data_IF_503837741899
#
_entry.id   IF_503837741899
#
_cell.length_a   1.000
_cell.length_b   1.000
_cell.length_c   1.000
_cell.angle_alpha   90.00
_cell.angle_beta   90.00
_cell.angle_gamma   90.00
#
_symmetry.space_group_name_H-M   'P 1'
#
loop_
_entity.id
_entity.type
_entity.pdbx_description
1 polymer ?
#
# COMPACT_ATOMS: atom_id res chain seq x y z
N UNK A 1 -30.77 -21.39 -1.27
CA UNK A 1 -30.57 -20.02 -1.52
C UNK A 1 -29.41 -19.74 -2.08
N UNK A 2 -28.94 -19.24 -3.65
CA UNK A 2 -27.74 -18.88 -3.62
C UNK A 2 -27.73 -17.04 -3.70
N UNK A 3 -26.98 -16.92 -2.58
CA UNK A 3 -27.07 -15.50 -2.64
C UNK A 3 -26.31 -15.02 -4.20
N UNK A 4 -26.54 -14.50 -4.90
CA UNK A 4 -25.87 -13.91 -6.20
C UNK A 4 -25.67 -12.69 -5.75
N UNK A 5 -24.58 -12.01 -5.02
CA UNK A 5 -24.11 -11.14 -4.51
C UNK A 5 -23.54 -10.58 -5.77
N UNK A 6 -24.51 -9.15 -6.45
CA UNK A 6 -24.51 -8.43 -7.33
C UNK A 6 -22.73 -7.74 -7.52
N UNK A 7 -21.92 -8.19 -7.49
CA UNK A 7 -20.74 -7.55 -7.37
C UNK A 7 -20.66 -6.19 -6.98
N UNK A 8 -19.77 -5.52 -6.14
CA UNK A 8 -19.90 -4.18 -5.51
C UNK A 8 -19.19 -4.13 -6.91
N UNK A 9 -19.53 -2.42 -6.98
CA UNK A 9 -18.40 -1.69 -7.59
C UNK A 9 -16.88 -1.34 -7.48
N UNK A 10 -16.02 -1.51 -8.24
CA UNK A 10 -14.36 -1.30 -8.17
C UNK A 10 -14.39 0.02 -8.70
N UNK A 11 -13.80 1.05 -7.73
CA UNK A 11 -13.16 2.27 -8.40
C UNK A 11 -11.71 2.43 -8.16
N UNK A 12 -11.19 3.48 -9.04
CA UNK A 12 -9.50 3.22 -8.95
C UNK A 12 -9.82 4.97 -8.87
N UNK A 13 -9.90 5.56 -7.60
CA UNK A 13 -9.05 7.43 -8.09
C UNK A 13 -7.62 7.11 -8.34
N UNK A 14 -7.06 8.18 -8.94
CA UNK A 14 -5.56 8.54 -9.32
C UNK A 14 -6.08 9.67 -9.40
N UNK A 15 -5.00 10.39 -8.56
CA UNK A 15 -4.70 11.95 -8.13
C UNK A 15 -3.30 12.33 -8.53
N UNK A 16 -3.11 13.10 -9.56
CA UNK A 16 -2.56 13.65 -10.29
C UNK A 16 -1.91 14.71 -10.74
N UNK A 17 -0.83 15.38 -10.63
CA UNK A 17 0.09 16.53 -10.40
C UNK A 17 0.05 16.49 -11.71
N UNK A 18 0.68 16.03 -12.72
CA UNK A 18 1.97 16.31 -13.84
C UNK A 18 1.01 16.67 -14.78
N UNK A 19 0.00 17.13 -15.28
CA UNK A 19 -0.89 17.86 -16.23
C UNK A 19 -0.04 19.24 -16.74
N UNK A 20 0.64 19.15 -17.57
CA UNK A 20 1.54 20.39 -18.04
C UNK A 20 0.50 21.20 -18.92
N UNK A 21 0.91 22.34 -18.91
CA UNK A 21 0.33 23.37 -20.01
C UNK A 21 0.17 22.75 -21.27
N UNK A 22 0.85 22.14 -21.58
CA UNK A 22 1.15 21.50 -23.09
C UNK A 22 -0.22 20.75 -23.26
N UNK A 23 -0.43 19.57 -22.07
CA UNK A 23 -1.40 19.08 -22.31
C UNK A 23 -3.08 19.56 -22.06
N UNK A 24 -4.32 18.37 -22.55
CA UNK A 24 -5.44 19.00 -22.51
C UNK A 24 -6.20 19.91 -21.78
N UNK A 25 -7.07 20.64 -21.27
CA UNK A 25 -7.28 21.38 -20.50
C UNK A 25 -8.12 20.50 -20.22
N UNK A 26 -7.55 20.02 -18.58
CA UNK A 26 -8.59 19.32 -17.53
C UNK A 26 -10.02 19.63 -17.57
N UNK A 27 -11.36 18.95 -17.23
CA UNK A 27 -12.33 19.27 -16.86
C UNK A 27 -12.59 19.90 -15.85
N UNK A 28 -12.70 21.29 -16.13
CA UNK A 28 -13.25 22.38 -15.03
C UNK A 28 -13.98 21.66 -13.39
N UNK A 29 -14.47 20.71 -13.63
CA UNK A 29 -15.15 19.65 -12.65
C UNK A 29 -13.94 18.93 -11.73
N UNK A 30 -12.87 19.58 -12.51
CA UNK A 30 -11.77 18.84 -11.49
C UNK A 30 -10.93 17.13 -11.57
N UNK A 31 -12.28 16.89 -12.48
CA UNK A 31 -11.60 14.77 -12.55
C UNK A 31 -12.05 14.60 -14.20
N UNK A 32 -11.79 13.49 -14.12
CA UNK A 32 -12.57 12.83 -15.50
C UNK A 32 -12.72 11.42 -15.08
N UNK A 33 -13.74 11.41 -16.13
CA UNK A 33 -14.18 9.42 -15.62
C UNK A 33 -14.25 8.71 -16.70
N UNK A 34 -13.48 7.39 -16.53
CA UNK A 34 -13.63 6.35 -17.80
C UNK A 34 -13.98 5.56 -17.25
N UNK A 35 -14.48 4.87 -18.19
CA UNK A 35 -15.23 3.37 -18.12
C UNK A 35 -14.08 2.16 -18.43
N UNK A 36 -14.58 1.20 -17.48
CA UNK A 36 -13.59 -0.33 -17.74
C UNK A 36 -14.17 -1.05 -19.01
N UNK A 37 -13.67 -1.68 -19.84
CA UNK A 37 -14.02 -2.27 -20.57
C UNK A 37 -14.84 -3.45 -20.11
N UNK A 38 -16.08 -3.51 -20.97
CA UNK A 38 -17.17 -4.84 -20.73
C UNK A 38 -17.45 -5.07 -19.33
N UNK A 39 -17.79 -3.68 -18.20
CA UNK A 39 -18.30 -3.22 -16.51
C UNK A 39 -18.65 -2.29 -17.06
N UNK A 40 -20.09 -2.80 -16.34
CA UNK A 40 -21.16 -1.84 -15.88
C UNK A 40 -20.74 -0.47 -15.28
N UNK A 41 -20.57 -1.27 -13.80
CA UNK A 41 -20.11 -0.19 -12.44
C UNK A 41 -18.67 0.22 -12.48
N UNK A 42 -17.93 -0.71 -12.97
CA UNK A 42 -16.42 0.21 -12.57
C UNK A 42 -15.82 0.84 -13.30
N UNK A 43 -14.97 2.03 -12.54
CA UNK A 43 -14.52 3.35 -12.80
C UNK A 43 -13.39 3.54 -12.71
N UNK A 44 -12.40 3.81 -13.64
CA UNK A 44 -11.40 4.85 -13.34
C UNK A 44 -11.63 6.01 -13.16
N UNK A 45 -11.02 6.81 -12.05
CA UNK A 45 -11.28 8.67 -12.08
C UNK A 45 -10.23 9.04 -12.29
N UNK A 46 -10.09 10.16 -13.16
CA UNK A 46 -8.54 10.79 -12.83
C UNK A 46 -8.62 11.93 -12.22
N UNK A 47 -7.82 12.64 -11.39
CA UNK A 47 -8.62 13.62 -10.00
C UNK A 47 -7.29 14.70 -10.27
N UNK A 48 -7.50 16.14 -10.58
CA UNK A 48 -6.70 16.89 -10.65
C UNK A 48 -6.17 17.18 -9.15
N UNK A 49 -4.73 16.84 -9.05
CA UNK A 49 -4.13 17.58 -7.70
C UNK A 49 -4.86 19.13 -7.05
N UNK A 50 -5.01 20.08 -8.07
CA UNK A 50 -5.60 21.14 -7.77
C UNK A 50 -6.64 21.25 -7.46
N UNK A 51 -7.30 20.52 -7.30
CA UNK A 51 -8.99 20.40 -6.83
C UNK A 51 -8.73 20.10 -5.36
N UNK A 52 -10.02 20.10 -4.61
CA UNK A 52 -10.37 19.45 -3.40
C UNK A 52 -10.62 17.55 -3.45
N UNK A 53 -9.50 17.34 -3.77
CA UNK A 53 -9.46 15.81 -4.23
C UNK A 53 -10.65 15.01 -2.92
N UNK A 54 -10.49 15.53 -1.79
CA UNK A 54 -11.43 14.87 -0.68
C UNK A 54 -12.33 15.09 -0.52
N UNK A 55 -13.36 16.39 -0.99
CA UNK A 55 -14.25 16.42 -1.37
C UNK A 55 -15.07 16.21 -2.41
N UNK A 56 -14.22 16.07 -3.60
CA UNK A 56 -14.52 15.41 -4.78
C UNK A 56 -14.69 13.89 -4.44
N UNK A 57 -13.84 13.11 -4.07
CA UNK A 57 -14.25 11.66 -3.66
C UNK A 57 -15.71 11.45 -2.70
N UNK A 58 -15.48 12.32 -1.81
CA UNK A 58 -17.03 11.77 -1.17
C UNK A 58 -18.07 12.40 -2.28
N UNK A 59 -18.35 13.31 -3.34
CA UNK A 59 -19.17 13.61 -3.72
C UNK A 59 -19.08 12.29 -5.14
N UNK A 60 -18.20 11.93 -4.97
CA UNK A 60 -18.46 10.68 -6.38
C UNK A 60 -18.08 9.42 -5.74
N UNK A 61 -18.35 9.24 -4.22
CA UNK A 61 -18.43 7.90 -3.56
C UNK A 61 -20.20 8.15 -3.05
N UNK A 62 -21.03 9.11 -3.34
CA UNK A 62 -22.28 9.57 -2.41
C UNK A 62 -22.89 8.50 -3.65
N UNK A 63 -23.44 8.17 -4.80
CA UNK A 63 -23.76 7.55 -5.20
C UNK A 63 -23.37 6.15 -5.36
N UNK A 64 -22.37 5.39 -4.84
CA UNK A 64 -21.59 4.64 -4.57
C UNK A 64 -21.28 4.32 -3.45
N UNK A 65 -21.92 3.98 -2.33
CA UNK A 65 -21.69 4.30 -0.71
C UNK A 65 -20.83 2.99 -0.63
N UNK A 66 -21.07 1.82 -1.18
CA UNK A 66 -20.78 0.53 -1.41
C UNK A 66 -19.68 0.06 -2.19
N UNK A 67 -19.28 0.98 -2.60
CA UNK A 67 -18.35 0.98 -3.66
C UNK A 67 -16.45 0.27 -2.82
N UNK A 68 -15.86 -0.34 -3.80
CA UNK A 68 -14.49 -0.87 -3.24
C UNK A 68 -13.76 -0.07 -3.94
N UNK A 69 -12.70 1.13 -3.22
CA UNK A 69 -12.17 1.88 -3.57
C UNK A 69 -10.73 1.72 -3.47
N UNK A 70 -9.88 1.73 -4.68
CA UNK A 70 -8.33 2.25 -4.39
C UNK A 70 -7.99 3.63 -4.97
N UNK A 71 -7.73 4.36 -4.04
CA UNK A 71 -6.88 5.44 -4.27
C UNK A 71 -5.32 6.11 -4.18
N UNK A 72 -5.10 6.42 -5.54
CA UNK A 72 -3.66 7.04 -5.64
C UNK A 72 -2.96 8.32 -5.62
N UNK A 73 -2.35 8.48 -4.47
CA UNK A 73 -2.02 10.11 -4.98
C UNK A 73 -0.43 9.91 -5.25
N UNK A 74 -0.34 10.94 -6.38
CA UNK A 74 1.29 10.76 -6.69
C UNK A 74 1.95 11.91 -6.22
N UNK A 75 3.16 11.17 -5.55
CA UNK A 75 3.91 12.13 -5.20
C UNK A 75 4.64 12.67 -5.98
N UNK A 76 4.67 14.22 -5.68
CA UNK A 76 5.23 15.27 -5.55
C UNK A 76 6.34 15.65 -4.03
N UNK A 77 6.99 16.36 -4.10
CA UNK A 77 7.86 16.47 -3.01
C UNK A 77 7.25 16.66 -1.61
N UNK A 78 5.39 17.23 -1.75
CA UNK A 78 5.18 17.39 -0.59
C UNK A 78 5.37 15.91 0.68
N UNK A 79 4.62 16.44 1.97
CA UNK A 79 4.10 15.35 2.97
C UNK A 79 3.24 14.66 2.25
N UNK A 80 3.79 13.36 2.26
CA UNK A 80 2.79 12.47 1.71
C UNK A 80 1.58 11.85 2.92
N UNK A 81 2.10 11.99 4.13
CA UNK A 81 1.18 11.52 4.99
C UNK A 81 -0.17 12.10 5.84
N UNK A 82 0.39 13.86 5.24
CA UNK A 82 -1.28 14.54 5.50
C UNK A 82 -1.49 14.29 4.64
N UNK A 83 -1.50 14.19 3.36
CA UNK A 83 -2.37 13.90 1.83
C UNK A 83 -3.36 12.87 2.05
N UNK A 84 -2.64 11.50 2.74
CA UNK A 84 -3.48 10.49 2.57
C UNK A 84 -3.91 10.51 3.61
N UNK A 85 -3.78 10.93 4.83
CA UNK A 85 -4.65 11.41 5.81
C UNK A 85 -5.87 11.71 5.83
N UNK A 86 -6.15 12.81 4.78
CA UNK A 86 -7.31 13.58 4.06
C UNK A 86 -8.11 12.34 3.21
N UNK A 87 -7.26 11.65 2.31
CA UNK A 87 -7.44 11.15 1.69
C UNK A 87 -8.33 9.88 2.34
N UNK A 88 -7.80 8.89 3.12
CA UNK A 88 -8.30 7.92 3.94
C UNK A 88 -9.73 8.47 4.73
N UNK A 89 -9.50 9.90 5.47
CA UNK A 89 -10.62 10.42 5.67
C UNK A 89 -11.94 10.57 4.70
N UNK A 90 -11.52 10.89 3.31
CA UNK A 90 -12.45 10.86 2.57
C UNK A 90 -13.12 9.27 2.23
N UNK A 91 -12.40 8.23 2.12
CA UNK A 91 -12.97 7.03 1.95
C UNK A 91 -13.93 6.42 3.27
N UNK A 92 -13.73 6.62 3.84
CA UNK A 92 -14.78 6.40 5.13
C UNK A 92 -15.66 5.79 4.36
N UNK A 93 -16.28 4.72 5.10
CA UNK A 93 -17.40 3.42 4.48
C UNK A 93 -18.28 3.28 5.74
N UNK A 94 -19.70 3.61 5.18
CA UNK A 94 -20.82 2.99 6.84
C UNK A 94 -20.52 1.34 6.30
N UNK A 95 -20.40 0.91 5.29
CA UNK A 95 -20.22 -0.50 5.06
C UNK A 95 -18.17 -0.65 5.81
N UNK A 96 -18.73 -1.71 6.58
CA UNK A 96 -16.90 -1.97 7.65
C UNK A 96 -16.72 -2.98 6.51
N UNK A 97 -17.25 -4.13 5.83
CA UNK A 97 -16.80 -5.31 4.74
C UNK A 97 -16.22 -4.36 3.31
N UNK A 98 -16.46 -3.08 2.95
CA UNK A 98 -16.06 -2.43 1.84
C UNK A 98 -14.24 -1.90 1.55
N UNK A 99 -14.11 -2.62 0.65
CA UNK A 99 -11.94 -2.95 0.72
C UNK A 99 -12.10 -1.31 -0.22
N UNK A 100 -11.47 -0.51 1.18
CA UNK A 100 -10.77 0.68 0.84
C UNK A 100 -9.49 1.22 1.18
N UNK A 101 -8.97 1.79 0.08
CA UNK A 101 -7.29 1.88 0.48
C UNK A 101 -6.56 3.03 -0.22
N UNK A 102 -5.84 3.91 0.36
CA UNK A 102 -4.58 4.68 -0.12
C UNK A 102 -3.42 4.58 -0.51
N UNK A 103 -2.62 4.85 -1.46
CA UNK A 103 -1.39 4.88 -1.69
C UNK A 103 -1.01 5.86 -2.09
N UNK A 104 0.64 6.38 -1.64
CA UNK A 104 1.12 6.89 -2.26
C UNK A 104 2.23 6.63 -3.32
N UNK A 105 2.43 7.20 -4.68
CA UNK A 105 2.99 6.43 -5.62
C UNK A 105 3.98 7.33 -6.49
N UNK A 106 5.02 6.77 -7.00
CA UNK A 106 6.15 7.96 -7.60
C UNK A 106 6.91 7.53 -8.61
N UNK A 107 7.78 8.37 -9.40
CA UNK A 107 8.89 7.68 -10.33
C UNK A 107 8.51 6.99 -10.85
N UNK A 108 7.36 6.90 -11.86
CA UNK A 108 7.25 5.49 -12.67
C UNK A 108 7.80 4.46 -12.70
N UNK A 109 7.83 4.08 -11.36
CA UNK A 109 8.69 2.05 -10.71
C UNK A 109 7.02 1.37 -10.46
N UNK A 110 6.38 2.31 -9.38
CA UNK A 110 5.41 1.43 -9.09
C UNK A 110 4.13 0.88 -10.03
N UNK A 111 3.60 -0.32 -9.73
CA UNK A 111 2.76 -1.27 -10.88
C UNK A 111 1.91 -0.31 -11.54
N UNK A 112 1.80 1.05 -10.46
CA UNK A 112 0.58 1.71 -11.32
C UNK A 112 1.09 2.28 -12.71
N UNK A 113 1.90 2.21 -13.04
CA UNK A 113 2.83 2.73 -14.26
C UNK A 113 2.95 1.75 -15.63
N UNK A 114 2.80 2.00 -16.55
CA UNK A 114 3.17 1.41 -17.79
C UNK A 114 4.63 0.84 -18.19
N UNK A 115 5.49 1.98 -17.76
CA UNK A 115 6.91 1.79 -17.85
C UNK A 115 7.77 0.51 -17.17
N UNK A 116 7.06 0.59 -16.29
CA UNK A 116 7.15 -0.34 -14.80
C UNK A 116 6.60 -1.97 -15.15
N UNK A 117 5.55 -1.85 -15.47
CA UNK A 117 4.63 -2.78 -15.94
C UNK A 117 3.81 -2.95 -17.44
N UNK A 118 4.00 -4.13 -18.18
CA UNK A 118 2.83 -3.20 -19.36
C UNK A 118 1.66 -3.05 -19.23
N UNK A 119 0.81 -4.06 -17.43
CA UNK A 119 -0.33 -4.35 -17.05
C UNK A 119 -0.67 -2.68 -15.84
N UNK A 120 0.21 -1.93 -16.00
CA UNK A 120 0.28 -0.79 -15.59
C UNK A 120 -1.20 -0.13 -16.08
N UNK A 121 -1.53 1.33 -15.17
CA UNK A 121 -2.70 2.32 -15.69
C UNK A 121 -2.28 3.66 -16.78
N UNK A 122 -0.88 3.53 -16.26
CA UNK A 122 -0.32 5.24 -16.83
C UNK A 122 0.96 5.11 -17.02
N UNK A 123 1.45 5.87 -18.00
CA UNK A 123 2.53 6.12 -18.60
C UNK A 123 3.59 7.28 -17.86
N UNK A 124 4.85 7.43 -17.78
CA UNK A 124 5.52 8.22 -17.06
C UNK A 124 4.88 9.73 -17.34
N UNK A 125 4.23 10.18 -18.30
CA UNK A 125 3.83 11.70 -18.38
C UNK A 125 2.42 11.71 -17.23
N UNK A 126 1.58 10.17 -17.02
CA UNK A 126 0.37 10.60 -16.04
C UNK A 126 -0.67 10.60 -16.97
N UNK A 127 -0.74 9.52 -18.34
CA UNK A 127 -1.65 9.29 -18.94
C UNK A 127 -2.14 7.86 -19.10
N UNK A 128 -3.12 7.64 -20.04
CA UNK A 128 -2.95 6.21 -20.24
C UNK A 128 -2.41 4.99 -21.39
N UNK A 129 -1.36 5.87 -21.82
CA UNK A 129 -0.39 5.81 -22.69
C UNK A 129 1.47 6.00 -22.32
N UNK A 130 2.21 5.12 -22.56
CA UNK A 130 3.31 5.25 -22.60
C UNK A 130 4.35 5.89 -23.79
N UNK A 131 5.36 6.53 -23.71
CA UNK A 131 6.02 6.77 -24.84
C UNK A 131 7.31 6.11 -24.74
N UNK A 132 7.80 5.39 -25.87
CA UNK A 132 8.76 4.42 -25.59
C UNK A 132 9.92 4.56 -27.15
N UNK A 133 10.91 5.47 -27.28
CA UNK A 133 11.60 5.59 -28.10
C UNK A 133 10.83 6.44 -29.42
N UNK A 134 10.27 7.13 -28.69
CA UNK A 134 9.47 8.32 -29.52
C UNK A 134 7.63 7.74 -29.62
N UNK A 135 7.59 6.37 -29.86
CA UNK A 135 6.28 6.09 -30.26
C UNK A 135 5.29 6.09 -29.04
N UNK A 136 4.09 6.75 -29.58
CA UNK A 136 3.01 6.78 -28.32
C UNK A 136 2.61 5.57 -28.53
N UNK A 137 2.19 4.34 -27.02
CA UNK A 137 1.54 3.77 -27.43
C UNK A 137 0.76 3.23 -26.36
N UNK A 138 -1.03 3.34 -26.63
CA UNK A 138 -2.28 3.50 -25.67
C UNK A 138 -2.57 2.26 -25.36
N UNK A 139 -1.39 1.44 -24.53
CA UNK A 139 -1.97 0.35 -24.01
C UNK A 139 -2.66 0.36 -23.05
N UNK A 140 -2.61 1.41 -22.19
CA UNK A 140 -4.17 1.19 -21.20
C UNK A 140 -5.70 1.45 -21.69
N UNK A 141 -5.55 2.75 -22.10
CA UNK A 141 -6.89 2.62 -22.59
C UNK A 141 -6.90 2.07 -24.34
N UNK A 142 -8.82 1.90 -24.52
CA UNK A 142 -9.24 1.34 -25.66
C UNK A 142 -8.88 1.89 -26.48
N UNK A 143 -8.72 0.80 -27.96
CA UNK A 143 -8.76 1.92 -29.32
C UNK A 143 -9.88 2.04 -29.97
N UNK A 144 -11.19 1.13 -29.24
CA UNK A 144 -12.00 0.99 -30.43
C UNK A 144 -13.32 2.08 -29.06
N UNK A 145 -13.17 2.14 -28.13
CA UNK A 145 -13.71 3.54 -27.33
C UNK A 145 -13.52 4.36 -26.76
N UNK A 146 -13.10 5.93 -26.95
CA UNK A 146 -12.61 6.69 -26.15
C UNK A 146 -13.27 6.68 -24.53
N UNK A 147 -11.90 7.40 -23.42
CA UNK A 147 -12.64 6.99 -22.32
C UNK A 147 -13.22 5.90 -21.57
N UNK A 148 -12.53 4.62 -22.04
CA UNK A 148 -12.20 3.79 -21.83
C UNK A 148 -10.91 3.06 -21.21
N UNK A 149 -10.84 2.47 -19.98
CA UNK A 149 -9.98 1.71 -20.18
C UNK A 149 -9.87 0.38 -20.28
N UNK A 150 -8.82 -0.65 -20.69
CA UNK A 150 -8.65 -2.08 -20.51
C UNK A 150 -9.27 -2.58 -19.81
N UNK A 151 -10.08 -3.46 -19.62
CA UNK A 151 -10.17 -4.25 -18.08
C UNK A 151 -9.03 -4.89 -17.52
N UNK A 152 -8.40 -5.90 -18.57
CA UNK A 152 -6.78 -6.58 -18.33
C UNK A 152 -6.11 -5.43 -17.19
N UNK A 153 -6.22 -4.73 -17.29
CA UNK A 153 -5.00 -3.17 -16.82
C UNK A 153 -5.33 -2.85 -16.07
N UNK A 154 -6.98 -2.79 -15.87
CA UNK A 154 -8.05 -2.22 -14.79
C UNK A 154 -8.05 -3.38 -13.78
N UNK A 155 -8.08 -4.57 -13.98
CA UNK A 155 -8.20 -5.84 -13.17
C UNK A 155 -6.68 -6.34 -12.18
N UNK A 156 -5.65 -6.46 -13.52
CA UNK A 156 -4.34 -6.28 -12.81
C UNK A 156 -3.97 -5.61 -11.78
N UNK A 157 -3.86 -4.16 -12.05
CA UNK A 157 -3.54 -3.12 -10.81
C UNK A 157 -4.87 -3.77 -9.81
N UNK A 158 -5.71 -3.61 -9.99
CA UNK A 158 -6.72 -3.92 -9.00
C UNK A 158 -6.48 -5.04 -7.38
N UNK A 159 -6.10 -6.11 -8.56
CA UNK A 159 -5.16 -6.96 -7.84
C UNK A 159 -4.48 -7.05 -7.10
N UNK A 160 -3.37 -6.57 -7.59
CA UNK A 160 -1.87 -6.40 -7.00
C UNK A 160 -2.07 -5.63 -5.84
N UNK A 161 -3.19 -3.94 -5.68
CA UNK A 161 -3.11 -3.22 -4.43
C UNK A 161 -4.42 -3.31 -3.87
N UNK A 162 -4.98 -4.34 -3.96
CA UNK A 162 -6.19 -4.48 -2.75
C UNK A 162 -5.46 -5.59 -2.15
N UNK A 163 -4.16 -6.87 -2.58
CA UNK A 163 -4.00 -7.23 -1.33
C UNK A 163 -2.07 -7.04 -0.92
N UNK A 164 -1.50 -6.06 -1.27
CA UNK A 164 -0.57 -5.40 -1.35
C UNK A 164 -0.17 -5.53 0.24
N UNK A 165 -0.78 -5.08 1.37
CA UNK A 165 -0.48 -4.82 2.55
C UNK A 165 -0.40 -5.99 2.86
N UNK A 166 -1.88 -6.78 2.87
CA UNK A 166 -1.04 -8.25 3.27
C UNK A 166 0.02 -9.33 2.97
N UNK A 167 0.36 -9.05 1.90
CA UNK A 167 1.36 -9.52 1.28
C UNK A 167 2.56 -8.67 2.07
N UNK A 168 2.53 -7.97 2.06
CA UNK A 168 4.37 -7.36 2.89
C UNK A 168 4.24 -7.72 4.11
N UNK A 169 2.99 -7.38 4.72
CA UNK A 169 3.08 -8.34 6.37
C UNK A 169 3.70 -9.44 6.36
N UNK A 170 2.72 -10.29 5.48
CA UNK A 170 3.05 -11.97 5.19
C UNK A 170 4.38 -12.11 5.39
N UNK A 171 4.89 -11.70 3.98
CA UNK A 171 6.17 -12.13 3.82
C UNK A 171 7.76 -11.64 4.33
N UNK A 172 6.98 -10.47 5.14
CA UNK A 172 8.03 -9.73 6.39
C UNK A 172 7.83 -10.94 7.60
N UNK A 173 6.78 -11.20 8.19
CA UNK A 173 6.66 -12.94 8.80
C UNK A 173 7.90 -13.36 8.67
N UNK A 174 7.53 -14.02 7.70
CA UNK A 174 8.34 -15.22 7.40
C UNK A 174 9.70 -14.97 7.23
N UNK A 175 9.96 -13.94 6.68
CA UNK A 175 11.42 -13.37 5.89
C UNK A 175 12.08 -13.01 8.00
N UNK A 176 11.51 -12.50 8.69
CA UNK A 176 11.36 -11.94 10.33
C UNK A 176 11.88 -13.07 11.44
N UNK A 177 10.57 -14.52 11.01
CA UNK A 177 10.85 -15.38 11.70
C UNK A 177 11.36 -16.33 11.43
N UNK A 178 11.83 -16.90 9.70
CA UNK A 178 12.93 -17.21 9.82
C UNK A 178 14.60 -16.63 10.09
N UNK A 179 14.36 -15.54 9.96
CA UNK A 179 15.97 -15.18 10.28
C UNK A 179 16.28 -14.89 12.21
N UNK A 180 15.07 -15.00 12.93
CA UNK A 180 15.34 -15.29 14.22
C UNK A 180 15.42 -16.77 14.43
N UNK A 181 14.74 -17.47 13.40
CA UNK A 181 14.95 -19.23 13.95
C UNK A 181 16.40 -19.31 13.87
N UNK A 182 17.02 -18.89 12.48
CA UNK A 182 18.64 -19.52 12.32
C UNK A 182 19.61 -18.64 13.24
N UNK A 183 19.47 -17.49 14.12
CA UNK A 183 19.96 -16.68 15.29
C UNK A 183 20.02 -17.81 16.24
N UNK A 184 21.67 -17.77 16.57
CA UNK A 184 22.02 -18.83 17.81
C UNK A 184 21.79 -18.46 19.11
N UNK A 185 21.01 -17.52 19.31
CA UNK A 185 20.11 -17.06 20.34
C UNK A 185 18.94 -17.95 20.41
N UNK A 186 18.13 -18.17 19.06
CA UNK A 186 16.94 -18.95 19.24
C UNK A 186 16.99 -20.65 19.61
N UNK A 187 18.03 -21.35 19.81
CA UNK A 187 17.77 -22.63 20.09
C UNK A 187 19.00 -22.72 21.47
N UNK A 188 19.28 -21.44 22.25
CA UNK A 188 19.22 -20.99 23.64
C UNK A 188 18.04 -21.22 24.62
N UNK A 189 17.67 -22.43 25.61
CA UNK A 189 16.65 -22.26 26.42
C UNK A 189 17.22 -21.17 27.50
N UNK A 190 18.07 -20.77 27.43
CA UNK A 190 18.56 -19.01 28.56
C UNK A 190 18.26 -18.06 28.28
N UNK A 191 17.36 -17.03 28.89
CA UNK A 191 17.90 -15.86 28.59
C UNK A 191 19.00 -15.37 28.05
N UNK A 192 18.57 -14.51 27.14
CA UNK A 192 20.00 -14.14 26.31
C UNK A 192 19.87 -12.29 26.86
N UNK A 193 20.84 -11.29 27.15
CA UNK A 193 20.99 -10.23 27.04
C UNK A 193 20.50 -9.74 25.94
N UNK A 194 19.49 -8.82 26.08
CA UNK A 194 19.14 -8.02 24.97
C UNK A 194 19.45 -7.04 24.48
N UNK A 195 20.17 -6.09 24.75
CA UNK A 195 21.34 -5.45 24.21
C UNK A 195 22.45 -6.14 23.49
N UNK A 196 22.70 -7.01 23.72
CA UNK A 196 23.47 -8.13 23.08
C UNK A 196 23.10 -8.72 22.20
N UNK A 197 22.26 -9.47 22.06
CA UNK A 197 21.66 -10.21 20.77
C UNK A 197 21.08 -9.24 19.88
N UNK A 198 20.36 -8.06 20.35
CA UNK A 198 19.95 -7.03 19.34
C UNK A 198 20.84 -6.14 18.36
N UNK A 199 22.20 -5.97 19.17
CA UNK A 199 23.38 -6.15 17.97
C UNK A 199 24.16 -6.72 17.24
N UNK A 200 23.81 -7.59 17.60
CA UNK A 200 24.25 -8.92 16.42
C UNK A 200 23.20 -9.14 15.57
N UNK A 201 21.61 -8.70 15.79
CA UNK A 201 20.97 -8.99 14.57
C UNK A 201 20.99 -7.86 13.50
N UNK A 202 21.23 -6.19 14.68
CA UNK A 202 21.06 -4.94 13.46
C UNK A 202 22.40 -5.05 12.88
N UNK A 203 23.57 -5.97 12.89
CA UNK A 203 25.02 -6.35 12.03
C UNK A 203 24.36 -6.93 11.21
N UNK A 204 24.03 -7.82 11.08
CA UNK A 204 23.59 -9.34 10.36
C UNK A 204 22.71 -8.94 9.53
N UNK A 205 21.86 -8.44 9.52
CA UNK A 205 20.21 -8.20 9.23
C UNK A 205 19.69 -6.69 9.14
N UNK A 206 20.41 -6.03 9.07
CA UNK A 206 20.48 -4.08 8.98
C UNK A 206 19.00 -3.89 8.32
N UNK A 207 18.82 -4.13 7.32
CA UNK A 207 17.39 -4.20 6.52
C UNK A 207 16.18 -4.82 7.19
N UNK A 208 16.09 -6.21 7.82
CA UNK A 208 15.03 -6.43 8.09
C UNK A 208 14.99 -5.86 9.08
N UNK A 209 15.61 -5.62 10.10
CA UNK A 209 15.78 -4.41 11.48
C UNK A 209 15.30 -3.33 11.23
N UNK A 210 15.51 -2.72 10.10
CA UNK A 210 15.13 -1.19 9.38
C UNK A 210 13.48 -1.70 9.36
N UNK A 211 13.21 -2.48 8.19
CA UNK A 211 11.49 -2.48 8.42
C UNK A 211 10.98 -3.26 9.50
N UNK A 212 11.70 -3.59 10.77
CA UNK A 212 10.87 -4.04 11.68
C UNK A 212 11.12 -2.44 12.44
N UNK A 213 11.77 -1.63 12.71
CA UNK A 213 11.11 -0.25 13.22
C UNK A 213 10.34 0.18 12.52
N UNK A 214 10.25 0.30 11.21
CA UNK A 214 9.49 1.09 10.38
C UNK A 214 7.94 0.70 10.74
N UNK A 215 7.59 -0.67 10.81
CA UNK A 215 6.42 -1.71 11.51
C UNK A 215 6.43 -1.10 12.57
N UNK A 216 7.16 -1.03 13.52
CA UNK A 216 6.77 -0.46 14.78
C UNK A 216 6.49 1.43 15.17
N UNK A 217 6.73 2.41 13.93
CA UNK A 217 6.75 3.34 14.20
C UNK A 217 7.94 3.72 14.60
N UNK A 218 9.14 3.31 14.97
CA UNK A 218 9.73 3.65 15.87
C UNK A 218 10.91 4.44 14.93
N UNK A 219 11.36 5.63 15.37
CA UNK A 219 12.00 6.48 14.51
C UNK A 219 14.04 6.25 14.25
N UNK A 220 14.55 6.29 13.75
CA UNK A 220 16.17 5.99 13.63
C UNK A 220 16.52 6.36 12.27
N UNK A 221 16.82 7.28 12.38
CA UNK A 221 17.32 8.29 11.08
C UNK A 221 18.61 7.81 10.30
N UNK A 222 19.39 6.84 10.96
CA UNK A 222 20.16 5.46 10.26
C UNK A 222 19.48 4.81 9.54
N UNK A 223 18.40 4.38 10.40
CA UNK A 223 17.39 2.93 9.34
C UNK A 223 16.78 3.40 8.07
N UNK A 224 15.94 4.54 8.61
CA UNK A 224 15.23 5.56 7.66
C UNK A 224 15.71 5.74 6.66
N UNK A 225 17.53 6.42 6.55
CA UNK A 225 17.81 6.27 5.18
C UNK A 225 18.37 5.00 4.92
N UNK A 226 18.55 4.45 5.60
CA UNK A 226 18.68 2.75 4.99
C UNK A 226 17.66 2.09 3.77
N UNK A 227 16.44 2.25 3.88
CA UNK A 227 15.51 2.07 3.58
C UNK A 227 15.11 2.96 2.41
N UNK A 228 15.45 4.30 2.51
CA UNK A 228 15.59 5.05 1.33
C UNK A 228 16.33 4.35 0.19
N UNK A 229 17.58 4.33 0.93
CA UNK A 229 18.58 3.79 -0.39
C UNK A 229 18.25 2.13 -1.21
N UNK A 230 17.80 1.31 -0.08
CA UNK A 230 17.55 -0.04 -0.46
C UNK A 230 16.24 0.18 -1.64
N UNK A 231 15.24 0.72 -1.12
CA UNK A 231 13.88 1.33 -2.33
C UNK A 231 14.39 2.31 -3.78
N UNK A 232 15.47 3.32 -3.31
CA UNK A 232 15.68 3.72 -4.19
C UNK A 232 16.79 2.71 -5.65
N UNK A 233 17.10 1.69 -5.23
CA UNK A 233 18.24 0.46 -5.72
C UNK A 233 17.10 -0.57 -6.22
N UNK A 234 16.06 -1.10 -5.51
CA UNK A 234 15.18 -2.14 -5.55
C UNK A 234 13.97 -1.90 -6.26
N UNK A 235 13.91 -0.69 -6.40
CA UNK A 235 12.83 -0.46 -7.06
C UNK A 235 11.15 -0.85 -6.47
N UNK A 236 11.40 -1.23 -4.95
CA UNK A 236 10.08 -1.60 -4.00
C UNK A 236 9.78 -0.97 -3.05
N UNK A 237 8.70 -0.45 -2.52
CA UNK A 237 8.26 0.66 -1.59
C UNK A 237 8.62 -1.05 -0.17
N UNK A 238 9.34 -0.62 0.74
CA UNK A 238 10.03 -1.12 1.86
C UNK A 238 9.20 -1.24 3.17
N UNK A 239 8.63 0.12 3.10
CA UNK A 239 8.05 0.14 4.32
C UNK A 239 6.73 0.50 4.28
N UNK A 240 5.76 0.02 5.55
CA UNK A 240 4.65 0.18 6.14
C UNK A 240 3.59 0.91 6.25
N UNK A 241 4.28 2.56 6.49
CA UNK A 241 3.51 3.57 6.55
C UNK A 241 2.03 3.63 6.02
N UNK A 242 2.44 3.05 4.63
CA UNK A 242 1.12 3.51 3.94
C UNK A 242 -0.26 2.31 4.27
N UNK A 243 0.09 1.19 4.31
CA UNK A 243 -0.62 0.11 5.13
C UNK A 243 -0.96 0.04 6.21
N UNK A 244 -0.21 1.18 7.29
CA UNK A 244 -0.76 1.17 8.44
C UNK A 244 -2.02 2.66 8.76
N UNK A 245 -1.67 3.01 7.67
CA UNK A 245 -2.50 4.50 7.78
C UNK A 245 -3.68 3.87 7.01
N UNK A 246 -3.92 2.99 6.09
CA UNK A 246 -4.93 1.96 5.91
C UNK A 246 -5.64 1.12 6.87
N UNK A 247 -4.75 0.47 8.13
CA UNK A 247 -4.73 -0.60 8.76
C UNK A 247 -6.28 0.67 9.54
N UNK A 248 -5.29 1.58 9.96
CA UNK A 248 -5.99 2.49 11.45
C UNK A 248 -7.19 3.30 10.72
N UNK A 249 -6.94 4.00 9.41
CA UNK A 249 -7.89 5.12 9.08
C UNK A 249 -9.46 4.27 8.50
N UNK A 250 -9.16 3.16 7.93
CA UNK A 250 -10.03 2.31 6.73
C UNK A 250 -10.68 1.00 7.22
N UNK A 251 -9.72 0.20 8.19
CA UNK A 251 -10.28 -1.31 8.24
C UNK A 251 -10.11 -1.60 10.18
N UNK A 252 -10.87 -2.75 9.80
CA UNK A 252 -11.02 -2.79 11.79
C UNK A 252 -9.91 -3.38 12.47
N UNK A 253 -8.55 -3.14 12.08
CA UNK A 253 -7.27 -3.49 11.78
C UNK A 253 -6.21 -2.84 12.54
N UNK A 254 -6.61 -1.79 13.16
CA UNK A 254 -5.79 -1.12 13.51
C UNK A 254 -5.67 -1.36 15.03
N UNK A 255 -6.29 -1.82 16.20
CA UNK A 255 -5.73 -2.21 17.13
C UNK A 255 -5.27 -3.41 17.10
N UNK A 256 -4.98 -4.74 16.36
CA UNK A 256 -4.03 -5.85 15.91
C UNK A 256 -2.55 -4.80 15.90
N UNK A 257 -2.82 -4.11 14.58
CA UNK A 257 -1.95 -3.42 14.34
C UNK A 257 -0.78 -3.48 15.30
N UNK A 258 -1.58 -2.11 16.54
CA UNK A 258 -1.19 -1.47 17.29
C UNK A 258 -0.34 -2.22 18.53
N UNK A 259 -1.25 -3.56 18.46
CA UNK A 259 -0.75 -4.55 19.79
C UNK A 259 0.69 -5.20 18.94
N UNK A 260 0.71 -5.52 17.84
CA UNK A 260 1.75 -5.86 17.25
C UNK A 260 3.25 -5.25 16.92
N UNK A 261 2.98 -3.80 17.13
CA UNK A 261 3.84 -2.91 16.80
C UNK A 261 4.30 -2.33 18.41
N UNK A 262 3.24 -2.33 19.25
CA UNK A 262 3.99 -2.46 21.00
C UNK A 262 4.80 -3.42 20.81
N UNK A 263 4.28 -4.40 20.69
CA UNK A 263 4.95 -5.52 21.54
C UNK A 263 6.61 -5.68 20.92
N UNK A 264 6.81 -5.32 18.99
CA UNK A 264 8.02 -5.16 18.54
C UNK A 264 8.65 -3.60 19.49
N UNK A 265 8.03 -2.75 19.81
CA UNK A 265 8.58 -1.93 20.68
C UNK A 265 8.97 -1.83 22.01
N UNK A 266 8.42 -2.38 22.50
CA UNK A 266 8.32 -2.49 24.07
C UNK A 266 9.47 -4.11 24.52
N UNK A 267 8.87 -4.91 23.66
CA UNK A 267 9.45 -5.98 24.11
C UNK A 267 10.39 -6.71 23.24
N UNK A 268 11.02 -6.26 22.07
CA UNK A 268 12.05 -6.26 21.37
C UNK A 268 13.00 -4.97 21.29
N UNK A 269 12.61 -4.38 20.67
CA UNK A 269 13.67 -2.88 20.74
C UNK A 269 14.13 -2.52 21.59
N UNK A 270 13.29 -2.10 22.77
CA UNK A 270 13.48 -1.29 23.54
C UNK A 270 13.41 -2.25 25.18
N UNK A 271 13.62 -3.66 24.80
CA UNK A 271 13.45 -4.66 26.14
C UNK A 271 14.36 -4.32 27.28
N UNK A 272 14.06 -4.09 28.58
CA UNK A 272 14.52 -4.08 29.89
C UNK A 272 15.09 -5.56 30.40
N UNK A 273 16.65 -5.40 30.27
CA UNK A 273 17.33 -7.03 30.65
C UNK A 273 17.09 -8.26 29.80
N UNK A 274 17.26 -9.46 30.35
CA UNK A 274 17.77 -10.92 29.65
C UNK A 274 16.06 -11.16 28.73
N UNK A 275 16.10 -11.80 27.46
CA UNK A 275 14.98 -12.08 26.90
C UNK A 275 15.00 -13.75 26.89
N UNK A 276 13.64 -14.15 26.52
CA UNK A 276 13.61 -15.31 25.61
C UNK A 276 13.71 -15.40 24.34
N UNK A 277 14.46 -15.47 23.28
CA UNK A 277 14.00 -15.48 21.59
C UNK A 277 12.78 -16.13 21.51
N UNK A 278 12.79 -17.61 21.81
CA UNK A 278 11.71 -18.48 21.72
C UNK A 278 10.22 -17.83 22.36
N UNK A 279 10.48 -17.29 23.12
CA UNK A 279 9.24 -16.65 23.62
C UNK A 279 8.41 -15.84 22.85
N UNK A 280 9.73 -14.80 22.49
CA UNK A 280 9.48 -13.93 21.91
C UNK A 280 8.59 -14.00 19.91
N UNK A 281 9.91 -14.78 19.48
CA UNK A 281 9.11 -15.33 18.62
C UNK A 281 7.30 -16.14 18.43
N UNK A 282 7.25 -16.75 19.12
CA UNK A 282 5.85 -17.16 19.61
C UNK A 282 4.75 -15.81 19.49
N UNK A 283 5.04 -15.20 20.42
CA UNK A 283 4.15 -14.29 20.52
C UNK A 283 4.36 -13.29 19.22
N UNK A 284 5.29 -13.12 18.86
CA UNK A 284 5.37 -12.56 17.51
C UNK A 284 4.73 -13.29 16.06
N UNK A 285 4.54 -14.17 16.20
CA UNK A 285 4.03 -15.25 15.38
C UNK A 285 2.27 -14.67 15.64
N UNK A 286 2.20 -15.14 16.88
CA UNK A 286 0.89 -14.88 17.33
C UNK A 286 0.15 -13.53 16.75
N UNK A 287 0.86 -12.34 17.05
CA UNK A 287 0.48 -10.89 16.70
C UNK A 287 0.68 -10.92 15.34
N UNK A 288 1.26 -11.05 14.30
CA UNK A 288 0.98 -11.49 13.15
C UNK A 288 0.19 -12.10 12.27
N UNK A 289 -0.57 -13.45 13.05
CA UNK A 289 -1.40 -14.09 12.73
C UNK A 289 -2.85 -13.62 12.47
N UNK A 290 -3.08 -12.85 14.21
CA UNK A 290 -4.36 -12.23 14.57
C UNK A 290 -4.11 -10.82 13.37
N UNK A 291 -3.09 -10.24 12.96
CA UNK A 291 -3.11 -9.10 12.09
C UNK A 291 -3.90 -9.51 10.60
N UNK A 292 -2.81 -10.60 10.06
CA UNK A 292 -3.63 -10.98 9.05
C UNK A 292 -4.74 -11.25 8.44
N UNK A 293 -5.30 -12.36 9.95
CA UNK A 293 -6.63 -12.62 9.49
C UNK A 293 -7.82 -10.84 9.84
N UNK A 294 -7.22 -10.21 10.06
CA UNK A 294 -8.20 -9.19 10.17
C UNK A 294 -8.32 -8.54 8.88
N UNK A 295 -7.14 -8.29 8.34
CA UNK A 295 -7.11 -7.89 6.88
C UNK A 295 -8.40 -8.27 6.14
N UNK A 296 -9.25 -7.54 5.11
CA UNK A 296 -10.29 -7.62 4.50
C UNK A 296 -9.84 -7.93 3.25
N UNK A 297 -8.37 -8.15 2.84
CA UNK A 297 -7.75 -8.14 1.80
C UNK A 297 -7.95 -9.56 1.40
N UNK A 298 -8.58 -9.96 -0.18
CA UNK A 298 -8.61 -11.33 -0.38
C UNK A 298 -7.25 -12.42 -0.21
N UNK A 299 -7.37 -13.39 0.44
CA UNK A 299 -6.61 -14.41 0.40
C UNK A 299 -5.51 -14.32 -1.11
N UNK A 300 -4.33 -14.85 -0.65
CA UNK A 300 -3.47 -15.53 -2.33
C UNK A 300 -4.09 -16.45 -3.24
N UNK A 301 -4.05 -16.20 -4.50
CA UNK A 301 -4.58 -17.22 -5.48
C UNK A 301 -3.38 -18.15 -5.07
#
# INVERSE_FOLDING_TARGET
MTHTTTPQPRYIFIIWSCWKRSDPVFPASGYETWQVEGAAQDRLVLINEQADYAALIRTLLADAPHANVLAFLHRRSHDPVKDLSNITGALKSPDAAALRKAFAFSDGRDYLYLSANEWGLIGNEGRLWYSSGGEKTRSAESLSAPLTVKAAHFNKVWQYYSQQCKRKIFEFKEELLSALWTSPAANNADAVDNQDWLSVFKKEKPLLYARLLDLANEDSPKFTQLLASAEQKGQENLRFGECRLNMMALNGAGKQYERLADFIRNEIVNAEGPVRIADSMRTLRDCFDELLETLPEPTYP
#
